data_IF_406860530083
#
_entry.id   IF_406860530083
#
_cell.length_a   1.000
_cell.length_b   1.000
_cell.length_c   1.000
_cell.angle_alpha   90.00
_cell.angle_beta   90.00
_cell.angle_gamma   90.00
#
_symmetry.space_group_name_H-M   'P 1'
#
loop_
_entity.id
_entity.type
_entity.pdbx_description
1 polymer ?
#
# COMPACT_ATOMS: atom_id res chain seq x y z
N UNK A 1 7.49 37.94 -13.08
CA UNK A 1 7.32 36.87 -14.03
C UNK A 1 7.03 36.11 -12.35
N UNK A 2 5.79 35.61 -12.70
CA UNK A 2 5.08 35.04 -11.41
C UNK A 2 6.03 33.37 -11.32
N UNK A 3 6.97 33.38 -10.62
CA UNK A 3 6.88 31.88 -10.20
C UNK A 3 6.22 31.17 -9.89
N UNK A 4 5.58 29.72 -10.91
CA UNK A 4 4.50 29.14 -10.44
C UNK A 4 4.69 28.95 -9.18
N UNK A 5 3.94 29.01 -8.34
CA UNK A 5 3.69 28.53 -6.74
C UNK A 5 4.40 26.67 -7.30
N UNK A 6 5.06 25.93 -6.71
CA UNK A 6 6.00 24.99 -6.94
C UNK A 6 4.54 24.15 -6.41
N UNK A 7 3.73 23.09 -7.03
CA UNK A 7 2.88 22.57 -6.69
C UNK A 7 3.23 21.72 -5.48
N UNK A 8 2.34 22.11 -4.36
CA UNK A 8 2.64 21.27 -3.20
C UNK A 8 2.47 19.95 -3.57
N UNK A 9 3.32 18.95 -2.91
CA UNK A 9 2.91 17.27 -3.50
C UNK A 9 1.46 17.25 -3.19
N UNK A 10 1.06 16.48 -4.44
CA UNK A 10 -0.38 15.79 -3.89
C UNK A 10 0.25 15.26 -2.68
N UNK A 11 -1.37 15.74 -1.94
CA UNK A 11 -1.32 15.13 -1.01
C UNK A 11 -2.33 13.66 -1.50
N UNK A 12 -3.49 13.92 -1.98
CA UNK A 12 -4.20 12.36 -2.79
C UNK A 12 -3.48 11.80 -3.73
N UNK A 13 -3.02 10.63 -3.78
CA UNK A 13 -2.13 9.93 -4.25
C UNK A 13 -3.23 8.59 -4.08
N UNK A 14 -3.63 8.55 -5.85
CA UNK A 14 -4.95 7.20 -5.60
C UNK A 14 -4.21 6.05 -5.78
N UNK A 15 -4.51 5.21 -5.11
CA UNK A 15 -3.59 3.64 -5.10
C UNK A 15 -3.37 2.89 -6.59
N UNK A 16 -4.48 3.35 -7.55
CA UNK A 16 -3.83 3.08 -8.94
C UNK A 16 -2.51 3.59 -9.53
N UNK A 17 -2.65 5.13 -9.38
CA UNK A 17 -1.70 6.11 -9.50
C UNK A 17 -0.19 5.69 -9.05
N UNK A 18 -0.36 5.12 -7.46
CA UNK A 18 0.86 4.91 -6.89
C UNK A 18 1.01 3.04 -7.66
N UNK A 19 0.13 2.50 -7.68
CA UNK A 19 0.90 1.21 -8.23
C UNK A 19 1.21 1.44 -9.79
N UNK A 20 0.92 2.27 -10.32
CA UNK A 20 1.55 1.99 -11.85
C UNK A 20 2.60 2.95 -11.34
N UNK A 21 3.53 4.26 -10.78
CA UNK A 21 4.32 4.51 -10.20
C UNK A 21 5.33 3.42 -9.82
N UNK A 22 5.17 2.49 -9.45
CA UNK A 22 5.69 1.31 -8.66
C UNK A 22 6.16 -0.04 -9.94
N UNK A 23 5.33 0.09 -10.86
CA UNK A 23 5.61 -0.50 -11.94
C UNK A 23 6.29 -0.05 -13.01
N UNK A 24 5.97 1.08 -13.42
CA UNK A 24 6.84 1.88 -13.97
C UNK A 24 8.54 2.01 -13.71
N UNK A 25 8.54 2.51 -12.23
CA UNK A 25 10.00 2.03 -11.55
C UNK A 25 10.62 1.25 -11.66
N UNK A 26 10.00 -0.49 -11.28
CA UNK A 26 10.59 -1.57 -11.04
C UNK A 26 9.96 -2.52 -11.35
N UNK A 27 9.07 -2.64 -12.78
CA UNK A 27 8.49 -3.91 -13.17
C UNK A 27 9.37 -5.08 -13.96
N UNK A 28 10.39 -4.67 -14.49
CA UNK A 28 11.44 -5.91 -15.27
C UNK A 28 12.07 -6.46 -13.88
N UNK A 29 12.57 -5.66 -13.04
CA UNK A 29 13.40 -6.45 -11.59
C UNK A 29 12.14 -6.99 -11.02
N UNK A 30 10.76 -6.82 -10.94
CA UNK A 30 10.24 -7.38 -10.29
C UNK A 30 9.90 -8.97 -10.66
N UNK A 31 9.74 -8.97 -12.19
CA UNK A 31 9.42 -9.93 -12.48
C UNK A 31 10.70 -10.76 -12.37
N UNK A 32 11.32 -10.34 -12.89
CA UNK A 32 12.99 -11.31 -12.45
C UNK A 32 12.73 -11.92 -11.35
N UNK A 33 12.60 -11.15 -10.07
CA UNK A 33 13.00 -11.60 -8.08
C UNK A 33 12.13 -11.89 -8.66
N UNK A 34 10.33 -12.36 -9.06
CA UNK A 34 9.63 -13.11 -8.72
C UNK A 34 8.72 -13.19 -7.34
N UNK A 35 7.14 -13.84 -7.85
CA UNK A 35 6.61 -13.54 -6.49
C UNK A 35 6.99 -13.61 -4.88
N UNK A 36 7.53 -15.28 -4.83
CA UNK A 36 8.14 -15.62 -4.03
C UNK A 36 9.42 -14.69 -3.04
N UNK A 37 10.42 -14.27 -3.85
CA UNK A 37 11.51 -13.23 -3.15
C UNK A 37 10.99 -12.20 -2.91
N UNK A 38 9.59 -11.51 -3.76
CA UNK A 38 9.45 -10.38 -3.24
C UNK A 38 8.40 -10.42 -2.08
N UNK A 39 7.77 -11.26 -2.12
CA UNK A 39 6.77 -11.78 -0.23
C UNK A 39 8.12 -11.88 0.25
N UNK A 40 9.03 -12.44 0.46
CA UNK A 40 10.08 -12.96 1.53
C UNK A 40 10.81 -11.18 1.82
N UNK A 41 10.82 -10.26 0.71
CA UNK A 41 11.13 -9.03 0.94
C UNK A 41 9.95 -7.75 1.89
N UNK A 42 8.29 -8.23 1.58
CA UNK A 42 7.55 -7.62 1.77
C UNK A 42 7.36 -8.19 3.79
N UNK A 43 7.90 -9.24 3.90
CA UNK A 43 8.01 -9.82 5.48
C UNK A 43 8.97 -8.74 5.99
N UNK A 44 9.97 -9.16 5.65
CA UNK A 44 10.93 -7.77 5.89
C UNK A 44 10.77 -7.03 6.18
N UNK A 45 10.42 -6.04 5.29
CA UNK A 45 9.79 -4.36 5.58
C UNK A 45 8.18 -4.57 6.59
N UNK A 46 7.64 -5.76 7.26
CA UNK A 46 6.47 -5.58 7.95
C UNK A 46 7.27 -5.47 8.86
N UNK A 47 8.43 -6.27 9.31
CA UNK A 47 9.20 -6.22 10.20
C UNK A 47 9.55 -5.31 10.77
N UNK A 48 10.36 -4.57 10.25
CA UNK A 48 10.84 -3.34 10.01
C UNK A 48 9.62 -2.25 10.64
N UNK A 49 8.37 -2.42 9.86
CA UNK A 49 7.15 -1.55 10.26
C UNK A 49 6.88 -1.80 11.60
N UNK A 50 6.88 -3.22 12.43
CA UNK A 50 7.02 -3.46 13.99
C UNK A 50 7.79 -3.37 14.55
N UNK A 51 9.26 -2.75 14.09
CA UNK A 51 9.97 -2.48 14.87
C UNK A 51 9.67 -0.59 14.91
N UNK A 52 9.46 0.06 13.96
CA UNK A 52 9.28 1.43 14.17
C UNK A 52 8.06 1.81 14.76
N UNK A 53 7.11 0.55 14.64
CA UNK A 53 5.71 1.02 15.47
C UNK A 53 6.41 0.99 17.35
N UNK A 54 7.45 0.29 17.39
CA UNK A 54 7.86 0.08 18.97
C UNK A 54 8.42 1.39 19.38
N UNK A 55 9.61 1.55 18.89
CA UNK A 55 10.99 2.46 18.99
C UNK A 55 11.38 3.77 17.63
N UNK A 56 10.41 3.66 16.65
CA UNK A 56 10.87 4.43 15.84
C UNK A 56 11.03 5.91 15.66
N UNK A 57 11.18 6.68 15.15
CA UNK A 57 10.45 8.23 15.06
C UNK A 57 9.56 7.85 14.09
N UNK A 58 8.69 9.52 14.11
CA UNK A 58 7.11 9.89 13.47
C UNK A 58 8.25 9.39 12.05
N UNK A 59 9.03 9.99 12.01
CA UNK A 59 9.90 9.94 10.37
C UNK A 59 10.25 8.29 10.07
N UNK A 60 10.49 7.92 10.83
CA UNK A 60 10.87 6.77 10.02
C UNK A 60 9.61 5.51 10.14
N UNK A 61 8.56 5.61 11.26
CA UNK A 61 7.19 5.11 10.70
C UNK A 61 6.85 5.71 9.76
N UNK A 62 6.78 6.48 9.19
CA UNK A 62 6.06 7.22 8.01
C UNK A 62 6.69 6.57 7.01
N UNK A 63 8.27 6.22 6.71
CA UNK A 63 8.81 5.76 5.67
C UNK A 63 8.81 3.91 5.85
N UNK A 64 8.30 3.75 6.71
CA UNK A 64 8.20 1.95 7.23
C UNK A 64 6.79 1.70 6.38
N UNK A 65 5.63 2.60 7.06
CA UNK A 65 4.41 2.73 6.17
C UNK A 65 4.82 2.34 4.59
N UNK A 66 5.06 3.36 3.86
CA UNK A 66 5.49 3.87 2.33
C UNK A 66 6.27 2.22 1.76
N UNK A 67 7.33 1.79 2.58
CA UNK A 67 7.84 0.91 2.02
C UNK A 67 6.90 -0.56 1.98
N UNK A 68 6.44 -0.42 3.42
CA UNK A 68 5.27 -1.84 3.15
C UNK A 68 4.16 -1.89 1.93
N UNK A 69 3.92 -0.71 1.93
CA UNK A 69 2.62 -0.05 0.76
C UNK A 69 3.38 -0.51 -0.19
N UNK A 70 5.08 0.01 -0.81
CA UNK A 70 5.40 -0.35 -2.26
C UNK A 70 5.60 -1.25 -2.26
N UNK A 71 5.87 -2.49 -1.43
CA UNK A 71 6.53 -3.67 -1.79
C UNK A 71 5.25 -4.45 -1.90
N UNK A 72 4.22 -4.49 -1.01
CA UNK A 72 2.64 -4.75 -1.68
C UNK A 72 2.07 -4.57 -3.09
N UNK A 73 2.52 -3.63 -3.54
CA UNK A 73 1.62 -2.85 -4.81
C UNK A 73 2.92 -3.61 -5.95
N UNK A 74 4.56 -3.85 -5.49
CA UNK A 74 4.62 -4.76 -6.69
C UNK A 74 4.62 -5.74 -6.64
N UNK A 75 4.19 -6.59 -5.63
CA UNK A 75 3.59 -8.22 -5.54
C UNK A 75 2.49 -7.99 -6.66
N UNK A 76 1.36 -6.92 -6.40
CA UNK A 76 0.22 -6.61 -6.96
C UNK A 76 0.62 -6.35 -8.63
N UNK A 77 1.33 -5.98 -9.11
CA UNK A 77 1.83 -5.93 -10.15
C UNK A 77 2.37 -6.77 -11.08
N UNK A 78 3.13 -7.89 -10.53
CA UNK A 78 3.60 -9.25 -10.67
C UNK A 78 2.32 -9.96 -10.60
N UNK A 79 1.67 -9.83 -9.44
CA UNK A 79 -0.04 -10.89 -9.74
C UNK A 79 -0.59 -10.52 -10.90
N UNK A 80 -0.63 -9.41 -11.27
CA UNK A 80 -1.53 -8.73 -12.25
C UNK A 80 -3.12 -8.24 -11.45
N UNK A 81 -3.01 -8.32 -10.35
CA UNK A 81 -3.85 -7.14 -9.44
C UNK A 81 -4.01 -6.15 -9.70
N UNK A 82 -5.33 -5.10 -10.04
CA UNK A 82 -5.33 -3.99 -9.50
C UNK A 82 -5.69 -3.45 -8.31
N UNK A 83 -4.75 -3.15 -7.50
CA UNK A 83 -5.12 -2.40 -5.88
C UNK A 83 -6.67 -1.71 -6.27
N UNK A 84 -6.55 -0.74 -6.72
CA UNK A 84 -7.57 0.26 -7.04
C UNK A 84 -9.48 -0.91 -6.92
N UNK A 85 -9.48 -1.54 -7.74
CA UNK A 85 -10.05 -2.11 -8.08
C UNK A 85 -10.47 -3.33 -7.30
N UNK A 86 -9.55 -3.86 -7.06
CA UNK A 86 -9.52 -5.12 -5.41
C UNK A 86 -10.08 -3.88 -4.17
N UNK A 87 -9.78 -3.24 -4.04
CA UNK A 87 -10.12 -2.44 -3.04
C UNK A 87 -12.34 -2.18 -2.70
N UNK A 88 -11.86 -1.40 -4.14
CA UNK A 88 -13.43 -0.83 -5.01
C UNK A 88 -14.26 -2.22 -4.56
N UNK A 89 -14.05 -3.55 -5.21
CA UNK A 89 -14.57 -4.35 -4.95
C UNK A 89 -15.27 -5.26 -3.55
N UNK A 90 -14.22 -4.81 -2.56
CA UNK A 90 -14.23 -5.58 -1.38
C UNK A 90 -15.33 -4.53 -0.43
N UNK A 91 -14.02 -3.65 -0.47
CA UNK A 91 -14.76 -2.54 0.51
C UNK A 91 -15.46 -0.98 -0.19
N UNK A 92 -16.23 -1.02 -1.44
CA UNK A 92 -16.62 -0.11 -2.06
C UNK A 92 -18.15 0.29 -1.21
N UNK A 93 -18.57 -0.69 -0.50
CA UNK A 93 -19.78 -0.22 -0.20
C UNK A 93 -20.12 -0.36 1.74
N UNK A 94 -18.86 -0.62 2.12
CA UNK A 94 -18.65 -0.71 3.70
C UNK A 94 -18.01 -1.74 4.34
N UNK A 95 -18.08 -2.36 5.22
CA UNK A 95 -17.46 -3.21 5.88
C UNK A 95 -17.76 -4.67 5.15
N UNK A 96 -16.91 -5.36 4.36
CA UNK A 96 -17.25 -6.61 4.08
C UNK A 96 -18.20 -7.73 4.66
N UNK A 97 -18.16 -7.59 5.68
CA UNK A 97 -18.79 -8.46 7.16
C UNK A 97 -20.31 -7.99 7.06
N UNK A 98 -20.26 -6.81 7.35
CA UNK A 98 -21.70 -6.35 7.63
C UNK A 98 -22.14 -5.44 6.74
N UNK A 99 -21.44 -4.60 5.65
CA UNK A 99 -22.03 -4.13 4.21
C UNK A 99 -22.40 -2.81 5.29
N UNK A 100 -21.66 -2.22 6.30
CA UNK A 100 -22.29 -1.05 7.03
C UNK A 100 -20.65 -0.12 7.10
N UNK A 101 -21.10 1.47 7.10
CA UNK A 101 -19.87 2.21 7.13
C UNK A 101 -19.75 2.17 7.95
N UNK A 102 -20.49 2.30 9.25
CA UNK A 102 -19.41 1.92 10.56
C UNK A 102 -20.12 0.85 11.17
N UNK A 103 -19.21 -0.33 11.20
CA UNK A 103 -19.24 -1.87 11.06
C UNK A 103 -19.73 -2.19 12.92
N UNK A 104 -20.40 -3.11 12.35
CA UNK A 104 -21.34 -3.59 13.31
C UNK A 104 -21.35 -5.16 13.64
N UNK A 105 -20.14 -5.27 12.97
CA UNK A 105 -19.57 -7.41 13.32
C UNK A 105 -19.06 -6.45 14.82
N UNK A 106 -19.19 -8.07 15.35
CA UNK A 106 -18.17 -8.07 16.64
C UNK A 106 -16.87 -7.77 17.08
N UNK A 107 -16.66 -7.44 17.87
CA UNK A 107 -15.14 -6.66 17.86
C UNK A 107 -14.11 -7.52 17.82
N UNK A 108 -14.68 -9.05 18.17
CA UNK A 108 -13.47 -9.91 18.62
C UNK A 108 -13.04 -11.09 17.29
N UNK A 109 -14.72 -10.60 16.09
CA UNK A 109 -13.95 -11.17 14.87
C UNK A 109 -14.05 -10.64 13.80
N UNK A 110 -13.04 -11.09 12.87
CA UNK A 110 -12.75 -10.50 11.54
C UNK A 110 -13.84 -10.31 10.95
N UNK A 111 -14.31 -9.04 10.23
CA UNK A 111 -14.87 -8.65 9.41
C UNK A 111 -14.95 -9.34 7.87
#
# INVERSE_FOLDING_TARGET
>A
MSSQPTPSPARDVSLTDFQAKIKAMYYEKDVQRGIDGTFMWLMEEVGELASALREGTPDELSGEFADVLAWLATIANVAGIDLGEAIQKKYGTGCPGCNRMVCTCPIDEKP
#
